data_IF_515720819530
#
_entry.id   IF_515720819530
#
_cell.length_a   1.000
_cell.length_b   1.000
_cell.length_c   1.000
_cell.angle_alpha   90.00
_cell.angle_beta   90.00
_cell.angle_gamma   90.00
#
_symmetry.space_group_name_H-M   'P 1'
#
loop_
_entity.id
_entity.type
_entity.pdbx_description
1 polymer ?
#
# COMPACT_ATOMS: atom_id res chain seq x y z
N UNK A 1 0.72 3.82 16.67
CA UNK A 1 1.59 2.90 15.40
C UNK A 1 2.38 3.52 15.16
N UNK A 2 4.43 3.43 14.91
CA UNK A 2 5.40 3.80 15.07
C UNK A 2 5.13 4.40 13.99
N UNK A 3 4.99 5.45 12.86
CA UNK A 3 4.65 5.46 11.37
C UNK A 3 6.42 5.55 10.68
N UNK A 4 7.42 5.13 11.05
CA UNK A 4 8.67 5.51 10.68
C UNK A 4 8.87 3.70 10.37
N UNK A 5 9.25 3.78 8.91
CA UNK A 5 9.40 2.31 8.18
C UNK A 5 11.14 2.21 8.23
N UNK A 6 11.99 1.46 8.65
CA UNK A 6 13.09 1.28 8.94
C UNK A 6 13.15 0.26 7.05
N UNK A 7 12.50 -1.11 7.90
CA UNK A 7 12.63 -1.79 6.47
C UNK A 7 11.26 -2.38 5.53
N UNK A 8 11.42 -2.31 4.05
CA UNK A 8 10.21 -1.61 3.43
C UNK A 8 9.73 -2.79 3.66
N UNK A 9 10.05 -4.43 3.91
CA UNK A 9 9.68 -5.79 3.33
C UNK A 9 9.16 -6.18 4.69
N UNK A 10 9.69 -5.52 5.84
CA UNK A 10 9.02 -5.71 7.12
C UNK A 10 8.30 -5.05 7.83
N UNK A 11 8.27 -3.76 7.63
CA UNK A 11 7.20 -3.04 8.57
C UNK A 11 5.73 -2.53 7.72
N UNK A 12 6.00 -3.01 6.40
CA UNK A 12 4.19 -3.17 5.64
C UNK A 12 3.87 -4.63 6.16
N UNK A 13 4.16 -5.20 6.98
CA UNK A 13 3.40 -6.45 6.61
C UNK A 13 2.14 -7.00 7.63
N UNK A 14 2.12 -5.94 8.15
CA UNK A 14 1.34 -5.78 9.42
C UNK A 14 -0.12 -4.75 8.78
N UNK A 15 -0.27 -4.28 7.84
CA UNK A 15 -0.92 -2.97 7.02
C UNK A 15 -0.67 -1.72 7.31
N UNK A 16 -0.81 -1.57 8.74
CA UNK A 16 -1.14 -0.21 9.56
C UNK A 16 -0.07 0.96 8.78
N UNK A 17 1.04 0.63 8.72
CA UNK A 17 2.31 1.48 7.90
C UNK A 17 1.17 2.11 6.71
N UNK A 18 0.86 0.88 5.88
CA UNK A 18 -0.16 0.74 4.55
C UNK A 18 -1.28 2.25 4.77
N UNK A 19 -2.22 1.62 5.93
CA UNK A 19 -3.38 2.22 5.90
C UNK A 19 -3.08 4.07 6.22
N UNK A 20 -1.81 3.99 7.40
CA UNK A 20 -1.63 5.29 7.49
C UNK A 20 -1.31 6.42 6.38
N UNK A 21 -0.17 5.35 5.48
CA UNK A 21 0.46 6.22 4.32
C UNK A 21 -1.13 6.35 3.30
N UNK A 22 -2.01 5.51 3.24
CA UNK A 22 -3.05 6.21 2.39
C UNK A 22 -4.37 7.40 2.92
N UNK A 23 -4.05 7.56 4.50
CA UNK A 23 -4.66 8.31 4.89
C UNK A 23 -4.19 9.81 4.94
N UNK A 24 -2.72 9.87 5.09
CA UNK A 24 -2.04 10.68 4.96
C UNK A 24 -2.16 11.40 3.11
N UNK A 25 -2.09 10.41 2.57
CA UNK A 25 -2.22 11.12 0.54
C UNK A 25 -3.20 11.55 0.20
N UNK A 26 -4.59 10.71 1.02
CA UNK A 26 -5.72 10.99 0.58
C UNK A 26 -6.54 12.32 1.32
N UNK A 27 -6.06 12.16 2.86
CA UNK A 27 -7.30 12.94 3.97
C UNK A 27 -8.12 12.38 4.52
N UNK A 28 -8.26 10.58 3.28
CA UNK A 28 -9.44 10.12 4.18
C UNK A 28 -9.36 9.23 5.48
N UNK A 29 -10.25 8.71 6.26
CA UNK A 29 -10.14 8.27 7.85
C UNK A 29 -10.25 6.37 7.12
N UNK A 30 -9.29 5.78 7.66
CA UNK A 30 -9.63 3.88 7.14
C UNK A 30 -9.48 3.43 7.79
N UNK A 31 -10.54 2.04 8.12
CA UNK A 31 -10.95 1.15 9.08
C UNK A 31 -9.52 0.48 9.19
N UNK A 32 -9.60 -0.58 10.66
CA UNK A 32 -8.14 -0.83 11.01
C UNK A 32 -8.83 -1.83 12.46
N UNK A 33 -8.12 -3.20 11.67
CA UNK A 33 -8.33 -4.51 12.49
C UNK A 33 -7.55 -4.57 13.80
N UNK A 34 -7.46 -5.03 14.50
CA UNK A 34 -6.73 -4.63 16.17
C UNK A 34 -6.27 -6.29 16.23
N UNK A 35 -5.44 -6.58 16.57
CA UNK A 35 -4.84 -7.66 17.04
C UNK A 35 -3.23 -7.78 16.43
N UNK A 36 -2.92 -9.41 16.87
CA UNK A 36 -1.10 -9.51 16.33
C UNK A 36 -1.19 -10.77 15.51
N UNK A 37 -2.13 -11.54 15.61
CA UNK A 37 -2.76 -12.37 14.56
C UNK A 37 -2.29 -12.69 12.58
N UNK A 38 -1.95 -13.70 12.34
CA UNK A 38 -1.68 -13.07 10.88
C UNK A 38 -2.99 -12.90 10.40
N UNK A 39 -4.22 -13.60 10.85
CA UNK A 39 -5.67 -13.06 10.27
C UNK A 39 -6.03 -11.55 10.12
N UNK A 40 -5.41 -10.87 11.44
CA UNK A 40 -5.64 -9.21 11.01
C UNK A 40 -4.45 -8.70 10.07
N UNK A 41 -3.04 -9.29 10.05
CA UNK A 41 -2.65 -8.37 9.25
C UNK A 41 -3.04 -8.98 7.72
N UNK A 42 -3.35 -9.84 7.37
CA UNK A 42 -4.25 -10.27 6.28
C UNK A 42 -5.23 -9.03 5.94
N UNK A 43 -6.09 -9.11 7.22
CA UNK A 43 -7.53 -8.03 6.87
C UNK A 43 -6.97 -6.65 6.38
N UNK A 44 -6.05 -6.09 7.50
CA UNK A 44 -5.61 -4.68 7.53
C UNK A 44 -4.85 -4.66 6.43
N UNK A 45 -4.11 -5.30 5.34
CA UNK A 45 -3.55 -5.38 4.27
C UNK A 45 -4.77 -5.02 3.27
N UNK A 46 -5.62 -6.00 3.14
CA UNK A 46 -6.84 -6.21 2.30
C UNK A 46 -7.42 -4.70 2.39
N UNK A 47 -7.65 -4.04 3.22
CA UNK A 47 -8.39 -2.94 3.65
C UNK A 47 -7.77 -1.30 2.66
N UNK A 48 -6.22 -1.66 2.78
CA UNK A 48 -5.67 -0.80 1.73
C UNK A 48 -5.74 -1.06 0.39
N UNK A 49 -5.73 -2.75 0.37
CA UNK A 49 -5.84 -3.35 -1.43
C UNK A 49 -7.14 -3.07 -2.05
N UNK A 50 -8.09 -2.67 -0.60
CA UNK A 50 -9.51 -2.32 -1.38
C UNK A 50 -9.99 -0.94 -1.35
N UNK A 51 -9.35 0.02 -0.71
CA UNK A 51 -9.42 1.09 -0.74
C UNK A 51 -8.63 1.42 -2.20
N UNK A 52 -7.56 1.39 -2.12
CA UNK A 52 -6.57 1.89 -3.76
C UNK A 52 -7.69 0.91 -4.83
N UNK A 53 -8.21 -0.11 -4.89
CA UNK A 53 -9.39 -0.67 -6.16
C UNK A 53 -10.33 0.26 -5.84
N UNK A 54 -11.16 1.18 -5.11
CA UNK A 54 -12.31 1.75 -5.35
C UNK A 54 -11.83 2.93 -5.93
N UNK A 55 -10.73 3.69 -5.80
CA UNK A 55 -9.95 4.77 -6.33
C UNK A 55 -9.39 4.51 -7.31
N UNK A 56 -10.08 3.60 -8.02
CA UNK A 56 -9.47 2.96 -10.02
C UNK A 56 -8.12 2.56 -9.69
N UNK A 57 -7.95 1.96 -8.93
CA UNK A 57 -6.04 1.74 -8.92
C UNK A 57 -6.40 0.50 -9.43
N UNK A 58 -5.21 0.19 -10.49
CA UNK A 58 -5.22 -1.18 -10.41
C UNK A 58 -3.60 -1.77 -9.81
N UNK A 59 -4.36 -2.40 -9.33
CA UNK A 59 -3.57 -3.77 -8.68
C UNK A 59 -3.18 -4.89 -9.40
N UNK A 60 -2.47 -4.98 -10.13
CA UNK A 60 -1.98 -6.46 -11.10
C UNK A 60 -1.31 -7.41 -10.26
N UNK A 61 -1.57 -8.68 -10.34
CA UNK A 61 -1.07 -10.08 -9.38
C UNK A 61 -0.16 -8.90 -8.15
N UNK A 62 -1.12 -8.43 -7.49
CA UNK A 62 -0.99 -8.11 -5.90
C UNK A 62 -1.74 -8.49 -4.97
N UNK A 63 -1.79 -9.88 -4.22
CA UNK A 63 -2.49 -9.70 -2.93
C UNK A 63 -2.09 -9.40 -1.73
N UNK A 64 -2.79 -9.95 -0.51
CA UNK A 64 -2.81 -9.31 0.44
C UNK A 64 -2.08 -9.87 1.63
N UNK A 65 -1.71 -11.62 0.81
CA UNK A 65 -0.96 -12.26 1.76
C UNK A 65 0.69 -12.14 1.10
N UNK A 66 0.54 -11.72 -0.25
CA UNK A 66 1.85 -11.66 -1.14
C UNK A 66 2.85 -9.96 -0.03
N UNK A 67 1.88 -9.10 0.46
CA UNK A 67 2.50 -8.17 1.29
C UNK A 67 2.82 -8.58 2.71
N UNK A 68 1.77 -9.13 3.25
CA UNK A 68 2.07 -9.52 4.86
C UNK A 68 3.00 -11.13 4.65
N UNK A 69 3.50 -11.66 3.82
CA UNK A 69 4.30 -12.46 3.87
C UNK A 69 5.81 -11.57 3.50
N UNK A 70 5.56 -10.24 3.67
CA UNK A 70 7.04 -9.54 2.91
C UNK A 70 7.52 -10.03 1.69
N UNK A 71 7.07 -10.16 0.28
CA UNK A 71 7.39 -10.08 -1.36
C UNK A 71 7.90 -8.84 -1.30
N UNK A 72 9.52 -9.30 -1.57
CA UNK A 72 9.83 -7.57 -1.64
C UNK A 72 9.24 -6.91 -3.57
N UNK A 73 9.27 -7.62 -4.52
CA UNK A 73 8.74 -7.36 -5.62
C UNK A 73 7.55 -6.80 -5.39
N UNK A 74 6.51 -7.49 -5.21
CA UNK A 74 5.55 -6.91 -4.64
C UNK A 74 5.37 -6.08 -3.66
N UNK A 75 5.63 -6.07 -3.12
CA UNK A 75 5.64 -4.66 -2.00
C UNK A 75 5.96 -3.59 -2.91
N UNK A 76 7.59 -3.64 -3.51
CA UNK A 76 8.06 -2.08 -4.04
C UNK A 76 7.01 -1.97 -5.28
N UNK A 77 6.16 -2.92 -6.19
CA UNK A 77 5.46 -3.08 -6.64
C UNK A 77 4.33 -2.30 -5.77
N UNK A 78 3.81 -2.67 -4.84
CA UNK A 78 2.38 -1.74 -4.11
C UNK A 78 2.97 -0.19 -4.26
N UNK A 79 3.75 0.25 -3.43
CA UNK A 79 4.50 0.78 -3.30
C UNK A 79 4.65 1.70 -3.98
N UNK A 80 5.00 1.53 -5.47
CA UNK A 80 5.54 1.97 -6.36
C UNK A 80 3.63 2.57 -7.47
N UNK A 81 2.91 1.64 -7.31
CA UNK A 81 1.24 1.85 -7.35
C UNK A 81 1.18 3.33 -6.89
N UNK A 82 1.13 3.13 -5.19
CA UNK A 82 0.92 4.01 -3.95
C UNK A 82 1.36 5.61 -4.92
N UNK A 83 2.67 5.57 -4.82
CA UNK A 83 3.31 6.85 -5.65
C UNK A 83 3.11 7.05 -7.05
N UNK A 84 2.56 6.35 -7.71
CA UNK A 84 2.00 7.12 -9.28
C UNK A 84 0.47 7.41 -9.02
N UNK A 85 -0.12 6.97 -8.41
CA UNK A 85 -1.85 7.81 -7.86
C UNK A 85 -1.38 8.71 -7.45
N UNK A 86 -0.94 9.05 -6.45
CA UNK A 86 -0.85 10.29 -5.62
C UNK A 86 0.18 11.43 -5.60
N UNK A 87 0.74 11.21 -6.48
CA UNK A 87 2.28 12.06 -7.11
C UNK A 87 2.40 12.24 -8.79
N UNK A 88 1.14 13.14 -9.09
CA UNK A 88 1.10 13.87 -10.76
C UNK A 88 1.85 14.02 -11.14
N UNK A 89 2.40 14.79 -10.62
CA UNK A 89 3.79 15.21 -11.07
C UNK A 89 4.90 14.00 -12.14
N UNK A 90 5.10 12.85 -10.79
CA UNK A 90 5.65 12.14 -11.91
C UNK A 90 5.05 11.21 -12.10
N UNK A 91 3.84 10.82 -12.66
CA UNK A 91 3.26 10.07 -13.65
C UNK A 91 3.34 11.19 -15.26
N UNK A 92 2.77 12.01 -14.98
CA UNK A 92 3.06 13.28 -15.93
C UNK A 92 4.84 13.27 -16.64
N UNK A 93 5.44 12.97 -16.27
CA UNK A 93 7.43 12.96 -16.49
C UNK A 93 7.42 11.62 -16.87
N UNK A 94 6.99 10.30 -16.51
CA UNK A 94 7.16 9.44 -17.44
C UNK A 94 6.24 9.09 -18.66
N UNK A 95 4.56 9.60 -18.78
CA UNK A 95 4.21 9.75 -19.65
C UNK A 95 4.68 11.06 -20.73
N UNK A 96 5.58 11.62 -19.92
CA UNK A 96 6.47 12.45 -21.08
C UNK A 96 7.67 11.60 -21.88
N UNK A 97 8.02 10.98 -21.26
CA UNK A 97 9.40 10.12 -21.62
C UNK A 97 9.19 8.53 -22.23
N UNK A 98 8.21 8.09 -22.20
CA UNK A 98 7.42 7.32 -23.26
C UNK A 98 6.70 6.97 -24.13
N UNK A 99 6.84 8.69 -24.89
CA UNK A 99 6.55 8.90 -26.11
C UNK A 99 7.53 9.40 -26.83
#
# INVERSE_FOLDING_TARGET
>A
VRKHVNDLYEDLRDGHNLISLLEVLSGDTLPREKGRMRFHRLQNVQIALDYLKRRQVKLVNIRNDDITDGNPKLTLGLIWTIILHFQPLIASYQLAHMK
#
